data_IF_040557553551
#
_entry.id   IF_040557553551
#
_cell.length_a   1.000
_cell.length_b   1.000
_cell.length_c   1.000
_cell.angle_alpha   90.00
_cell.angle_beta   90.00
_cell.angle_gamma   90.00
#
_symmetry.space_group_name_H-M   'P 1'
#
loop_
_entity.id
_entity.type
_entity.pdbx_description
1 polymer ?
#
# COMPACT_ATOMS: atom_id res chain seq x y z
N UNK A 1 5.97 -13.40 1.64
CA UNK A 1 5.08 -13.11 0.89
C UNK A 1 5.56 -12.61 -0.17
N UNK A 2 5.85 -12.65 -1.76
CA UNK A 2 6.02 -11.59 -2.53
C UNK A 2 5.63 -10.10 -2.85
N UNK A 3 6.14 -9.62 -3.85
CA UNK A 3 6.26 -7.72 -3.50
C UNK A 3 4.53 -7.68 -4.43
N UNK A 4 3.77 -6.56 -3.64
CA UNK A 4 3.04 -6.48 -4.09
C UNK A 4 2.34 -5.37 -5.13
N UNK A 5 1.81 -4.95 -5.84
CA UNK A 5 1.23 -4.25 -6.61
C UNK A 5 0.37 -3.32 -5.98
N UNK A 6 0.00 -2.39 -4.90
CA UNK A 6 -0.02 -1.15 -4.54
C UNK A 6 -0.84 -0.31 -4.71
N UNK A 7 -0.48 0.06 -5.71
CA UNK A 7 -0.70 1.71 -6.70
C UNK A 7 -0.55 1.62 -8.35
N UNK A 8 -1.75 2.81 -8.65
CA UNK A 8 -1.20 3.11 -10.03
C UNK A 8 -1.29 4.37 -10.66
N UNK A 9 -0.59 5.05 -11.39
CA UNK A 9 -1.03 6.76 -11.26
C UNK A 9 -2.64 6.73 -12.05
N UNK A 10 -2.94 7.95 -12.38
CA UNK A 10 -4.72 8.08 -12.21
C UNK A 10 -5.07 8.82 -11.44
N UNK A 11 -6.20 9.24 -11.60
CA UNK A 11 -7.46 9.85 -11.09
C UNK A 11 -8.40 9.08 -10.09
N UNK A 12 -8.20 9.00 -8.89
CA UNK A 12 -8.63 7.90 -7.44
C UNK A 12 -9.00 8.65 -6.44
N UNK A 13 -10.50 8.30 -6.11
CA UNK A 13 -11.14 9.17 -5.00
C UNK A 13 -10.86 8.49 -3.50
N UNK A 14 -10.35 9.07 -2.91
CA UNK A 14 -10.29 8.46 -1.43
C UNK A 14 -11.33 8.01 -1.11
N UNK A 15 -10.99 7.63 0.48
CA UNK A 15 -12.11 7.12 1.29
C UNK A 15 -13.06 7.94 2.07
N UNK A 16 -12.61 9.78 1.99
CA UNK A 16 -13.35 10.59 2.07
C UNK A 16 -13.94 11.22 1.30
N UNK A 17 -13.99 10.63 -0.19
CA UNK A 17 -14.93 11.00 -1.39
C UNK A 17 -14.09 12.19 -2.08
N UNK A 18 -12.77 13.28 -2.12
CA UNK A 18 -11.86 13.44 -2.40
C UNK A 18 -11.14 13.12 -3.98
N UNK A 19 -11.63 13.58 -5.02
CA UNK A 19 -10.86 12.64 -6.16
C UNK A 19 -9.12 13.41 -6.26
N UNK A 20 -8.36 12.54 -6.21
CA UNK A 20 -6.97 13.18 -6.70
C UNK A 20 -6.16 12.10 -7.69
N UNK A 21 -5.32 12.84 -8.31
CA UNK A 21 -4.69 12.97 -9.85
C UNK A 21 -2.96 12.33 -9.33
N UNK A 22 -2.71 11.24 -9.17
CA UNK A 22 -1.79 11.02 -9.50
C UNK A 22 -0.83 10.83 -10.77
N UNK A 23 -0.01 11.38 -10.48
CA UNK A 23 1.02 11.51 -12.09
C UNK A 23 2.10 9.66 -11.96
N UNK A 24 2.79 9.54 -12.81
CA UNK A 24 3.94 8.58 -12.90
C UNK A 24 5.08 9.55 -11.64
N UNK A 25 5.50 10.68 -11.86
CA UNK A 25 6.42 11.34 -11.36
C UNK A 25 6.32 11.41 -9.51
N UNK A 26 4.96 11.37 -9.47
CA UNK A 26 4.32 11.41 -7.68
C UNK A 26 4.90 10.19 -7.29
N UNK A 27 4.60 9.21 -7.90
CA UNK A 27 4.70 7.76 -7.73
C UNK A 27 6.15 7.43 -7.54
N UNK A 28 7.07 8.05 -8.64
CA UNK A 28 8.71 8.16 -8.54
C UNK A 28 8.81 8.93 -7.55
N UNK A 29 8.86 9.77 -7.30
CA UNK A 29 8.97 10.46 -5.93
C UNK A 29 8.44 10.04 -4.52
N UNK A 30 8.03 9.37 -4.75
CA UNK A 30 7.26 8.08 -3.69
C UNK A 30 8.25 7.27 -3.15
N UNK A 31 8.94 6.73 -4.45
CA UNK A 31 9.72 5.85 -4.26
C UNK A 31 11.36 6.51 -3.52
N UNK A 32 11.28 7.54 -4.40
CA UNK A 32 12.87 7.93 -3.76
C UNK A 32 13.05 7.79 -2.37
N UNK A 33 11.35 9.06 -1.54
CA UNK A 33 11.48 9.83 -0.80
C UNK A 33 11.05 8.20 0.40
N UNK A 34 11.18 7.08 0.23
CA UNK A 34 10.73 6.41 0.84
C UNK A 34 12.03 5.83 1.99
N UNK A 35 11.66 5.98 3.46
CA UNK A 35 12.65 5.62 4.35
C UNK A 35 12.03 5.17 5.42
N UNK A 36 11.70 3.52 5.96
CA UNK A 36 11.50 2.83 6.63
C UNK A 36 12.07 3.35 8.11
N UNK A 37 13.00 3.87 8.10
CA UNK A 37 13.67 4.85 9.43
C UNK A 37 13.15 6.40 9.80
N UNK A 38 12.54 6.71 8.89
CA UNK A 38 11.31 8.02 9.02
C UNK A 38 10.06 7.79 8.99
N UNK A 39 9.28 6.48 8.48
CA UNK A 39 8.20 6.34 8.83
C UNK A 39 8.20 4.38 7.89
N UNK A 40 8.19 3.50 8.88
CA UNK A 40 7.85 2.24 7.63
C UNK A 40 6.25 2.05 7.38
N UNK A 41 5.83 1.69 7.13
CA UNK A 41 4.40 1.50 6.42
C UNK A 41 3.88 0.53 7.14
N UNK A 42 2.69 0.39 8.00
CA UNK A 42 2.10 -1.25 8.39
C UNK A 42 1.71 -1.57 7.37
N UNK A 43 1.35 -2.92 7.03
CA UNK A 43 0.40 -3.56 6.66
C UNK A 43 -0.44 -4.22 8.04
N UNK A 44 -1.66 -3.87 7.16
CA UNK A 44 -3.20 -3.53 8.24
C UNK A 44 -3.92 -4.59 7.54
N UNK A 45 -5.48 -5.09 7.95
CA UNK A 45 -6.55 -5.19 7.29
C UNK A 45 -7.05 -3.86 7.32
N UNK A 46 -7.88 -3.47 6.24
CA UNK A 46 -8.39 -2.35 6.27
C UNK A 46 -7.97 -1.11 6.11
N UNK A 47 -8.51 0.30 6.15
CA UNK A 47 -8.21 1.32 6.34
C UNK A 47 -8.20 1.81 8.08
N UNK A 48 -7.85 1.65 9.02
CA UNK A 48 -7.61 1.82 10.14
C UNK A 48 -7.52 3.44 10.34
N UNK A 49 -8.02 4.06 10.89
CA UNK A 49 -8.05 5.43 11.52
C UNK A 49 -6.74 5.82 12.69
N UNK A 50 -6.88 4.63 13.21
CA UNK A 50 -5.49 4.62 14.04
C UNK A 50 -4.86 3.64 14.64
N UNK A 51 -4.37 3.14 15.93
CA UNK A 51 -3.25 2.28 16.08
C UNK A 51 -4.44 0.95 16.20
N UNK A 52 -4.08 0.07 15.02
CA UNK A 52 -4.46 -1.08 14.49
C UNK A 52 -3.14 -2.19 14.37
N UNK A 53 -3.41 -3.31 14.71
CA UNK A 53 -1.82 -4.61 14.78
C UNK A 53 -1.31 -4.24 13.43
N UNK A 54 -0.04 -3.77 13.06
CA UNK A 54 0.10 -4.40 11.86
C UNK A 54 0.56 -5.64 12.30
N UNK A 55 0.46 -6.35 10.87
CA UNK A 55 0.53 -7.71 10.30
C UNK A 55 1.66 -7.88 9.68
N UNK A 56 2.50 -6.71 9.45
CA UNK A 56 4.09 -6.73 8.88
C UNK A 56 4.47 -5.68 8.13
N UNK A 57 5.37 -5.21 7.71
CA UNK A 57 5.79 -3.83 7.30
C UNK A 57 6.40 -4.18 5.96
N UNK A 58 6.50 -2.55 5.20
CA UNK A 58 6.57 -2.43 3.98
C UNK A 58 8.44 -1.71 3.73
N UNK A 59 9.45 -2.61 3.60
CA UNK A 59 11.07 -2.21 3.73
C UNK A 59 11.46 -1.78 2.57
N UNK A 60 10.53 -1.57 1.30
CA UNK A 60 10.84 -1.01 0.44
C UNK A 60 9.40 -0.26 -0.83
N UNK A 61 9.32 0.44 -2.05
CA UNK A 61 9.21 0.75 -2.70
C UNK A 61 9.30 0.61 -4.18
N UNK A 62 8.99 0.15 -5.06
CA UNK A 62 9.24 0.54 -6.26
C UNK A 62 8.26 0.29 -7.39
N UNK A 63 8.97 1.27 -8.44
CA UNK A 63 7.82 2.05 -9.43
C UNK A 63 8.55 0.85 -10.68
N UNK A 64 7.17 0.46 -11.30
CA UNK A 64 7.50 -0.09 -12.86
C UNK A 64 6.51 0.22 -13.73
N UNK A 65 6.36 -1.03 -14.82
CA UNK A 65 5.56 -0.93 -15.88
C UNK A 65 3.53 -0.65 -15.30
N UNK A 66 3.71 -1.81 -14.07
CA UNK A 66 2.07 -1.83 -13.71
C UNK A 66 2.18 -0.87 -12.74
N UNK A 67 2.92 0.26 -12.46
CA UNK A 67 2.80 1.25 -11.16
C UNK A 67 3.21 0.76 -9.91
N UNK A 68 3.40 1.17 -8.64
CA UNK A 68 3.90 1.08 -7.69
C UNK A 68 3.64 -0.24 -6.63
N UNK A 69 4.71 -0.41 -6.48
CA UNK A 69 5.17 -1.79 -5.92
C UNK A 69 5.45 -1.85 -4.33
N UNK A 70 4.90 -2.81 -3.46
CA UNK A 70 5.98 -3.06 -2.52
C UNK A 70 6.14 -3.73 -1.70
N UNK A 71 7.55 -4.07 -1.08
CA UNK A 71 8.39 -5.21 -0.33
C UNK A 71 7.87 -5.44 0.85
N UNK A 72 6.73 -6.86 1.06
CA UNK A 72 6.77 -6.81 2.44
C UNK A 72 7.74 -7.38 3.36
N UNK A 73 8.21 -7.16 4.71
CA UNK A 73 9.01 -7.98 5.33
C UNK A 73 8.36 -8.07 6.48
N UNK A 74 8.64 -8.87 7.34
CA UNK A 74 8.77 -9.57 8.96
C UNK A 74 6.81 -9.66 8.87
N UNK A 75 6.22 -10.14 8.25
CA UNK A 75 4.62 -10.46 8.14
C UNK A 75 4.57 -11.43 8.58
N UNK A 76 3.61 -11.46 9.70
CA UNK A 76 2.97 -12.36 10.63
C UNK A 76 2.46 -13.68 9.77
N UNK A 77 2.90 -14.60 10.50
CA UNK A 77 2.70 -15.96 9.52
C UNK A 77 0.68 -16.39 9.33
N UNK A 78 -0.21 -15.83 10.60
CA UNK A 78 -1.25 -16.35 10.49
C UNK A 78 -2.01 -15.55 9.57
N UNK A 79 -1.57 -14.42 9.05
CA UNK A 79 -1.76 -12.90 7.76
C UNK A 79 -1.66 -14.24 7.13
N UNK A 80 -0.71 -14.50 6.64
CA UNK A 80 -0.10 -14.35 5.63
C UNK A 80 -0.88 -15.95 5.05
N UNK A 81 -1.58 -17.04 5.78
CA UNK A 81 -2.53 -17.91 5.78
C UNK A 81 -3.64 -17.66 5.41
N UNK A 82 -3.96 -16.27 6.00
CA UNK A 82 -5.37 -15.59 5.75
C UNK A 82 -5.80 -14.96 4.31
N UNK A 83 -4.53 -14.32 3.59
CA UNK A 83 -4.25 -13.98 2.58
C UNK A 83 -4.20 -15.21 1.56
N UNK A 84 -3.60 -15.91 1.75
CA UNK A 84 -2.97 -17.26 0.95
C UNK A 84 -5.03 -17.88 0.33
N UNK A 85 -5.36 -17.93 1.89
CA UNK A 85 -7.02 -18.76 1.81
C UNK A 85 -7.87 -17.43 1.02
N UNK A 86 -7.18 -16.18 0.34
CA UNK A 86 -8.23 -15.78 -0.45
C UNK A 86 -8.96 -14.64 0.56
N UNK A 87 -9.23 -14.42 2.04
CA UNK A 87 -9.51 -13.64 2.69
C UNK A 87 -9.42 -12.41 2.62
N UNK A 88 -8.27 -12.05 2.32
CA UNK A 88 -8.13 -10.52 1.64
C UNK A 88 -7.22 -10.75 0.55
N UNK A 89 -7.83 -10.65 -0.71
CA UNK A 89 -7.68 -10.78 -2.03
C UNK A 89 -6.98 -9.29 -2.75
N UNK A 90 -7.73 -7.98 -2.11
CA UNK A 90 -7.51 -6.61 -2.78
C UNK A 90 -6.41 -6.24 -1.62
N UNK A 91 -5.57 -5.02 -2.39
CA UNK A 91 -5.26 -4.05 -1.35
C UNK A 91 -5.19 -2.41 -2.09
N UNK A 92 -4.94 -1.84 -1.38
CA UNK A 92 -5.40 0.04 -0.87
C UNK A 92 -4.01 0.15 -0.63
N UNK A 93 -3.19 1.31 -1.23
CA UNK A 93 -2.20 2.12 -0.25
C UNK A 93 -2.61 3.09 -0.04
N UNK A 94 -2.51 3.81 1.26
CA UNK A 94 -3.07 5.17 1.87
C UNK A 94 -1.52 6.00 1.74
N UNK A 95 -1.84 6.85 1.17
CA UNK A 95 -0.22 7.91 1.75
C UNK A 95 -1.07 9.28 2.56
N UNK A 96 0.05 9.49 3.07
CA UNK A 96 0.55 11.03 3.51
C UNK A 96 0.15 12.07 2.23
N UNK A 97 -0.43 13.15 2.21
CA UNK A 97 -0.41 14.15 1.28
C UNK A 97 0.75 14.56 1.42
N UNK A 98 1.41 15.50 0.31
CA UNK A 98 2.81 16.31 0.53
C UNK A 98 2.07 17.59 1.00
N UNK A 99 1.39 17.93 1.44
CA UNK A 99 0.60 19.04 2.51
C UNK A 99 0.51 18.62 3.87
N UNK A 100 0.18 17.34 4.32
CA UNK A 100 -0.07 16.80 5.40
C UNK A 100 0.86 17.14 6.31
N UNK A 101 0.44 17.63 8.16
CA UNK A 101 1.37 17.87 8.82
C UNK A 101 2.36 16.68 9.43
N UNK A 102 1.33 16.06 8.86
CA UNK A 102 2.07 14.26 9.84
C UNK A 102 3.06 13.44 8.74
N UNK A 103 3.24 14.20 7.97
CA UNK A 103 3.81 13.71 6.44
C UNK A 103 5.56 13.30 6.72
N UNK A 104 5.90 12.80 7.09
CA UNK A 104 7.30 12.42 7.44
C UNK A 104 8.89 13.06 6.47
N UNK A 105 7.72 12.86 5.05
CA UNK A 105 8.94 14.11 4.13
C UNK A 105 7.99 15.05 3.05
N UNK A 106 7.55 16.20 3.66
CA UNK A 106 7.08 17.37 3.29
C UNK A 106 6.96 17.46 2.01
N UNK A 107 6.03 18.03 1.09
CA UNK A 107 6.02 18.16 -0.26
C UNK A 107 6.16 16.98 -1.25
N UNK A 108 5.99 15.47 -1.19
CA UNK A 108 5.93 14.05 -1.82
C UNK A 108 4.48 13.56 -1.35
N UNK A 109 3.96 12.59 -2.03
CA UNK A 109 2.95 11.77 -0.83
C UNK A 109 4.55 10.63 -0.51
N UNK A 110 3.66 10.30 1.04
CA UNK A 110 4.33 9.37 1.37
C UNK A 110 3.46 8.05 1.95
N UNK A 111 4.09 7.34 1.72
CA UNK A 111 2.84 5.68 1.90
C UNK A 111 2.73 5.74 3.44
N UNK A 112 1.70 5.53 3.94
CA UNK A 112 1.03 5.62 5.47
C UNK A 112 0.85 4.13 5.65
N UNK A 113 0.81 3.49 4.86
CA UNK A 113 -0.02 2.06 5.38
C UNK A 113 -0.70 1.50 3.78
N UNK A 114 -0.04 -0.13 3.64
CA UNK A 114 -0.90 -1.25 2.90
C UNK A 114 -2.43 -1.72 3.55
N UNK A 115 -3.31 -1.15 2.89
CA UNK A 115 -4.23 -1.65 3.61
C UNK A 115 -4.59 -3.56 2.94
N UNK A 116 -5.06 -4.14 3.12
CA UNK A 116 -5.65 -5.52 2.83
C UNK A 116 -7.23 -5.84 3.04
N UNK A 117 -8.00 -5.82 1.89
CA UNK A 117 -8.98 -5.68 2.04
C UNK A 117 -10.21 -6.88 1.46
N UNK A 118 -10.86 -7.38 2.57
CA UNK A 118 -11.81 -8.37 2.50
C UNK A 118 -12.62 -8.39 1.32
N UNK A 119 -14.22 -8.55 1.43
CA UNK A 119 -15.11 -8.21 0.44
C UNK A 119 -15.51 -6.79 -0.14
N UNK A 120 -14.38 -5.46 0.71
CA UNK A 120 -14.43 -4.48 -0.03
C UNK A 120 -14.01 -4.21 -1.13
N UNK A 121 -14.69 -3.78 -2.02
CA UNK A 121 -14.03 -3.14 -3.15
C UNK A 121 -12.83 -2.40 -2.99
N UNK A 122 -11.44 -2.52 -4.00
CA UNK A 122 -10.38 -1.91 -3.82
C UNK A 122 -11.04 0.00 -4.41
N UNK A 123 -10.10 0.97 -4.17
CA UNK A 123 -10.56 2.09 -4.93
C UNK A 123 -10.16 2.08 -6.28
N UNK A 124 -9.44 1.54 -6.41
CA UNK A 124 -8.24 1.59 -7.72
C UNK A 124 -8.93 -0.08 -8.48
N UNK A 125 -9.28 0.42 -9.52
CA UNK A 125 -9.90 -0.65 -10.50
C UNK A 125 -8.79 -0.87 -11.28
N UNK A 126 -8.24 -2.39 -11.46
CA UNK A 126 -7.11 -2.85 -12.65
C UNK A 126 -6.20 -3.25 -11.46
N UNK A 127 -5.82 -3.31 -10.22
CA UNK A 127 -4.10 -3.55 -9.37
C UNK A 127 -4.33 -5.45 -9.60
N UNK A 128 -2.93 -5.62 -9.95
CA UNK A 128 -2.80 -7.58 -9.84
C UNK A 128 -2.95 -7.81 -8.92
N UNK A 129 -3.53 -8.79 -8.51
CA UNK A 129 -4.00 -9.52 -7.42
C UNK A 129 -2.80 -10.02 -6.72
N UNK A 130 -2.78 -9.95 -5.36
CA UNK A 130 -1.59 -10.40 -4.74
C UNK A 130 -1.20 -11.82 -5.24
N UNK A 131 0.00 -11.88 -5.50
CA UNK A 131 0.19 -13.10 -6.74
C UNK A 131 1.11 -14.43 -5.12
N UNK A 132 0.84 -15.15 -5.16
CA UNK A 132 1.09 -16.21 -4.46
C UNK A 132 2.26 -17.32 -4.84
N UNK A 133 3.32 -17.42 -3.95
CA UNK A 133 3.89 -18.88 -4.59
C UNK A 133 3.15 -19.98 -4.06
N UNK A 134 2.82 -20.85 -4.83
CA UNK A 134 2.26 -22.22 -4.65
C UNK A 134 3.01 -22.67 -3.71
N UNK A 135 2.88 -23.11 -2.61
CA UNK A 135 2.81 -24.17 -1.77
C UNK A 135 3.12 -25.50 -2.56
N UNK A 136 4.05 -26.03 -3.05
CA UNK A 136 3.86 -27.67 -3.69
C UNK A 136 4.45 -28.60 -2.21
#
# INVERSE_FOLDING_TARGET
>A
MKRIHIFKAGNHTSSQGQSLSFTEDHLKASVEAYDPSLHEAPIVIGHPKGNAPAWGWVSSLSYGEDGLTASPDQVDANFEELVQAGRFKKVSASFYPPDSANNPVPGVFYLRHVGFLGAQPPAIKGLKGVDFPKMN
#
